data_IF_620753185112
#
_entry.id   IF_620753185112
#
_cell.length_a   1.000
_cell.length_b   1.000
_cell.length_c   1.000
_cell.angle_alpha   90.00
_cell.angle_beta   90.00
_cell.angle_gamma   90.00
#
_symmetry.space_group_name_H-M   'P 1'
#
loop_
_entity.id
_entity.type
_entity.pdbx_description
1 polymer ?
#
# COMPACT_ATOMS: atom_id res chain seq x y z
N UNK A 1 -11.88 -17.99 6.42
CA UNK A 1 -12.48 -17.35 5.49
C UNK A 1 -12.11 -16.05 5.00
N UNK A 2 -11.38 -15.79 3.84
CA UNK A 2 -11.36 -14.78 3.31
C UNK A 2 -12.50 -13.58 3.45
N UNK A 3 -12.43 -12.72 4.65
CA UNK A 3 -13.63 -11.35 4.56
C UNK A 3 -13.37 -10.90 3.26
N UNK A 4 -14.95 -10.44 2.95
CA UNK A 4 -15.14 -9.64 1.25
C UNK A 4 -14.42 -8.44 1.29
N UNK A 5 -14.34 -8.15 2.75
CA UNK A 5 -13.53 -6.36 2.98
C UNK A 5 -12.15 -6.82 2.66
N UNK A 6 -11.29 -7.51 2.77
CA UNK A 6 -10.14 -7.93 2.54
C UNK A 6 -9.30 -8.31 0.74
N UNK A 7 -10.55 -8.88 0.39
CA UNK A 7 -10.67 -9.29 -1.56
C UNK A 7 -11.22 -7.60 -1.70
N UNK A 8 -11.87 -6.87 -1.16
CA UNK A 8 -11.39 -5.16 -2.23
C UNK A 8 -10.65 -4.88 -1.65
N UNK A 9 -9.92 -4.67 -0.19
CA UNK A 9 -8.89 -4.21 0.22
C UNK A 9 -7.79 -4.55 -0.85
N UNK A 10 -7.35 -5.94 -1.14
CA UNK A 10 -6.38 -6.13 -1.98
C UNK A 10 -6.57 -5.65 -3.15
N UNK A 11 -7.90 -5.64 -4.41
CA UNK A 11 -7.98 -5.52 -5.45
C UNK A 11 -7.69 -3.47 -5.23
N UNK A 12 -8.27 -2.82 -4.42
CA UNK A 12 -8.01 -1.55 -4.45
C UNK A 12 -6.45 -1.19 -4.10
N UNK A 13 -5.49 -2.04 -3.31
CA UNK A 13 -4.22 -1.55 -3.03
C UNK A 13 -3.53 -1.76 -4.22
N UNK A 14 -3.84 -3.41 -4.94
CA UNK A 14 -3.60 -3.85 -6.50
C UNK A 14 -3.55 -3.07 -7.75
N UNK A 15 -4.38 -2.08 -7.99
CA UNK A 15 -5.36 -1.02 -8.91
C UNK A 15 -4.29 -0.13 -8.59
N UNK A 16 -3.92 0.51 -7.35
CA UNK A 16 -2.80 1.93 -6.76
C UNK A 16 -1.77 1.52 -7.68
N UNK A 17 -0.94 0.67 -7.12
CA UNK A 17 0.37 -0.10 -7.65
C UNK A 17 0.55 -0.16 -8.70
N UNK A 18 -0.49 -0.58 -9.59
CA UNK A 18 -0.85 -0.59 -11.10
C UNK A 18 -0.55 0.62 -11.99
N UNK A 19 -1.82 1.68 -10.62
CA UNK A 19 -1.60 3.22 -11.04
C UNK A 19 -0.12 4.35 -10.69
N UNK A 20 0.93 3.21 -10.67
CA UNK A 20 1.82 4.39 -9.81
C UNK A 20 2.76 2.90 -9.72
N UNK A 21 3.31 2.45 -11.46
CA UNK A 21 4.45 1.94 -11.44
C UNK A 21 5.64 2.52 -10.73
N UNK A 22 6.05 3.34 -10.78
CA UNK A 22 7.28 4.46 -10.42
C UNK A 22 7.34 4.35 -8.67
N UNK A 23 6.66 3.88 -7.92
CA UNK A 23 6.52 3.53 -6.57
C UNK A 23 7.29 2.13 -6.39
N UNK A 24 6.79 0.81 -7.11
CA UNK A 24 7.77 -0.22 -7.48
C UNK A 24 9.20 -0.12 -8.11
N UNK A 25 9.46 0.89 -8.85
CA UNK A 25 10.71 0.53 -9.75
C UNK A 25 11.91 1.55 -8.67
N UNK A 26 11.33 2.52 -7.88
CA UNK A 26 12.46 3.55 -7.48
C UNK A 26 12.66 3.31 -6.14
N UNK A 27 11.62 2.93 -4.82
CA UNK A 27 11.71 2.57 -3.77
C UNK A 27 11.87 1.78 -2.91
N UNK A 28 10.94 0.35 -3.71
CA UNK A 28 10.61 -1.13 -3.17
C UNK A 28 11.39 -2.12 -3.63
N UNK A 29 12.91 -2.16 -3.81
CA UNK A 29 13.45 -2.92 -4.45
C UNK A 29 14.04 -4.27 -3.90
N UNK A 30 13.48 -4.34 -2.56
CA UNK A 30 13.54 -5.24 -2.27
C UNK A 30 11.79 -6.13 -1.87
N UNK A 31 11.48 -7.50 -2.45
CA UNK A 31 10.68 -8.21 -2.15
C UNK A 31 9.95 -8.19 -0.58
N UNK A 32 10.80 -7.85 0.36
CA UNK A 32 9.83 -8.15 1.98
C UNK A 32 9.47 -6.43 2.13
N UNK A 33 10.12 -5.48 1.66
CA UNK A 33 9.17 -4.24 1.60
C UNK A 33 8.22 -3.97 0.78
N UNK A 34 7.90 -4.68 -0.13
CA UNK A 34 7.14 -4.54 -0.42
C UNK A 34 5.79 -5.40 -0.17
N UNK A 35 5.83 -6.41 0.20
CA UNK A 35 4.79 -7.89 1.44
C UNK A 35 4.62 -6.39 2.24
N UNK A 36 5.52 -6.30 2.94
CA UNK A 36 5.19 -5.51 4.21
C UNK A 36 4.50 -4.54 3.99
N UNK A 37 4.93 -3.42 3.13
CA UNK A 37 3.82 -2.33 2.59
C UNK A 37 3.21 -2.32 2.45
N UNK A 38 2.55 -3.84 1.47
CA UNK A 38 1.05 -4.38 0.83
C UNK A 38 0.15 -5.03 2.38
N UNK A 39 0.94 -5.42 2.74
CA UNK A 39 0.17 -6.23 4.00
C UNK A 39 -0.30 -5.08 5.04
N UNK A 40 0.56 -3.76 5.08
CA UNK A 40 0.25 -2.48 6.21
C UNK A 40 -0.90 -1.62 5.13
N UNK A 41 -0.66 -1.73 4.23
CA UNK A 41 -1.97 -0.84 3.05
C UNK A 41 -3.40 -1.28 3.15
N UNK A 42 -3.28 -3.08 2.86
CA UNK A 42 -4.71 -3.81 2.94
C UNK A 42 -5.45 -3.46 4.41
N UNK A 43 -4.26 -3.45 5.51
CA UNK A 43 -4.90 -3.72 6.38
C UNK A 43 -5.49 -1.88 6.88
N UNK A 44 -4.82 -1.05 6.63
CA UNK A 44 -5.12 0.29 6.64
C UNK A 44 -6.70 0.57 5.72
N UNK A 45 -6.56 0.40 4.55
CA UNK A 45 -7.73 0.23 3.82
C UNK A 45 -8.64 -0.46 4.05
N UNK A 46 -8.82 -1.67 4.52
CA UNK A 46 -10.35 -2.39 5.16
C UNK A 46 -10.73 -1.61 6.33
N UNK A 47 -9.42 -0.95 7.47
CA UNK A 47 -10.04 -0.16 8.48
C UNK A 47 -10.66 1.08 8.60
N UNK A 48 -9.91 1.74 6.97
CA UNK A 48 -10.67 3.18 7.12
C UNK A 48 -11.86 3.29 6.15
N UNK A 49 -11.69 4.85 5.87
CA UNK A 49 -13.03 5.13 4.77
C UNK A 49 -12.47 4.54 3.25
N UNK A 50 -13.48 4.01 2.79
CA UNK A 50 -12.90 3.80 0.96
C UNK A 50 -12.64 4.79 0.22
N UNK A 51 -13.64 6.03 0.73
CA UNK A 51 -13.40 7.03 -0.14
C UNK A 51 -12.21 7.40 -0.22
N UNK A 52 -11.45 7.07 0.90
CA UNK A 52 -9.74 8.31 1.88
C UNK A 52 -8.90 7.02 0.77
N UNK A 53 -9.07 6.18 0.07
CA UNK A 53 -7.92 5.06 -0.38
C UNK A 53 -6.86 5.47 -0.70
N UNK A 54 -7.13 6.64 -1.80
CA UNK A 54 -5.96 7.17 -2.46
C UNK A 54 -4.89 7.86 -1.56
N UNK A 55 -5.63 8.78 -0.94
CA UNK A 55 -4.54 9.38 -0.01
C UNK A 55 -4.07 8.61 1.14
N UNK A 56 -5.09 7.37 2.12
CA UNK A 56 -3.60 6.66 2.76
C UNK A 56 -2.77 5.77 1.99
N UNK A 57 -3.10 5.16 1.00
CA UNK A 57 -1.65 4.38 0.18
C UNK A 57 -0.91 5.50 -0.06
N UNK A 58 -1.37 6.60 -0.64
CA UNK A 58 -0.04 7.75 -1.02
C UNK A 58 0.98 8.15 0.36
N UNK A 59 -0.21 8.26 1.44
CA UNK A 59 0.51 8.74 2.73
C UNK A 59 1.32 7.80 3.30
N UNK A 60 0.73 6.58 3.22
CA UNK A 60 1.44 5.00 3.19
C UNK A 60 3.01 5.14 2.75
N UNK A 61 2.46 5.48 1.57
CA UNK A 61 3.96 5.01 0.62
C UNK A 61 5.23 6.25 0.78
N UNK A 62 4.61 7.44 1.09
CA UNK A 62 5.63 8.56 1.54
C UNK A 62 6.08 8.41 2.69
N UNK A 63 5.24 7.50 3.76
CA UNK A 63 6.03 7.12 5.45
C UNK A 63 7.01 6.47 5.02
N UNK A 64 6.71 5.29 4.31
CA UNK A 64 7.76 3.82 4.31
C UNK A 64 8.65 4.52 3.26
N UNK A 65 8.70 5.64 2.49
CA UNK A 65 9.83 6.16 1.79
C UNK A 65 10.54 7.55 2.33
N UNK A 66 9.78 8.07 3.88
CA UNK A 66 10.74 8.65 4.70
C UNK A 66 11.58 7.69 5.73
N UNK A 67 10.87 7.23 6.03
CA UNK A 67 11.73 5.82 6.91
C UNK A 67 13.08 5.74 6.36
N UNK A 68 12.97 5.32 5.05
CA UNK A 68 14.30 4.76 4.20
C UNK A 68 15.43 5.94 3.81
N UNK A 69 15.24 7.04 4.33
CA UNK A 69 16.04 7.80 4.16
C UNK A 69 16.96 8.40 5.42
N UNK A 70 16.49 7.59 6.39
CA UNK A 70 17.56 8.27 7.63
C UNK A 70 18.12 7.31 8.54
N UNK A 71 18.22 5.95 7.48
CA UNK A 71 19.06 4.84 7.85
C UNK A 71 20.58 5.14 6.81
#
# INVERSE_FOLDING_TARGET
MENQAEKQARTLVEQWLLAHPERLQNRRRKPEDLLNWKRAAIRSVRQGNPYDVEDTLRWLATQAEGAAMED
#
